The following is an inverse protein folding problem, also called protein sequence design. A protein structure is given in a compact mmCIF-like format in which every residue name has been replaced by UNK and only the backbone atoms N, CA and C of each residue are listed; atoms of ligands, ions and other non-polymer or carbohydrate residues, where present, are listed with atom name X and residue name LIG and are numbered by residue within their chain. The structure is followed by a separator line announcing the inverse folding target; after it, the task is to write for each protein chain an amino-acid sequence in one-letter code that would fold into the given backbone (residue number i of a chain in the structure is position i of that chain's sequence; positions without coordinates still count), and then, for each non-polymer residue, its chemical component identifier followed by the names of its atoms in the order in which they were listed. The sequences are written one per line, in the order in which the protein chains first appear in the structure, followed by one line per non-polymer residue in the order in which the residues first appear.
data_IF_846931112545
#
_entry.id   IF_846931112545
#
_cell.length_a   1.000
_cell.length_b   1.000
_cell.length_c   1.000
_cell.angle_alpha   90.00
_cell.angle_beta   90.00
_cell.angle_gamma   90.00
#
_symmetry.space_group_name_H-M   'P 1'
#
loop_
_entity.id
_entity.type
_entity.pdbx_description
1 polymer ?
#
# COMPACT_ATOMS: atom_id res chain seq x y z
N UNK A 1 -16.83 5.50 -3.94
CA UNK A 1 -16.31 6.79 -4.07
C UNK A 1 -14.72 6.52 -5.06
N UNK A 2 -13.83 5.40 -4.49
CA UNK A 2 -12.59 5.06 -5.71
C UNK A 2 -12.82 4.90 -6.78
N UNK A 3 -14.09 3.48 -6.30
CA UNK A 3 -14.34 2.09 -7.47
C UNK A 3 -15.59 3.32 -8.76
N UNK A 4 -15.98 3.77 -8.08
CA UNK A 4 -16.70 4.82 -8.65
C UNK A 4 -16.47 6.09 -9.76
N UNK A 5 -14.96 6.02 -9.33
CA UNK A 5 -14.37 7.58 -10.29
C UNK A 5 -13.72 6.85 -11.13
N UNK A 6 -14.50 6.62 -12.87
CA UNK A 6 -13.51 6.59 -13.63
C UNK A 6 -12.34 7.13 -14.15
N UNK A 7 -12.33 8.28 -13.66
CA UNK A 7 -11.14 9.18 -14.11
C UNK A 7 -9.70 8.67 -13.19
N UNK A 8 -9.94 8.12 -12.45
CA UNK A 8 -8.74 7.93 -11.43
C UNK A 8 -8.28 6.79 -11.56
N UNK A 9 -9.04 5.57 -12.80
CA UNK A 9 -8.79 4.04 -13.19
C UNK A 9 -8.16 3.27 -12.35
N UNK A 10 -8.80 3.54 -11.05
CA UNK A 10 -7.93 3.09 -9.53
C UNK A 10 -9.40 2.00 -9.02
N UNK A 11 -8.74 1.17 -8.21
CA UNK A 11 -9.71 0.18 -7.62
C UNK A 11 -9.08 -0.34 -6.04
N UNK A 12 -10.13 -0.10 -5.22
CA UNK A 12 -9.54 -0.78 -3.70
C UNK A 12 -9.84 -2.91 -3.93
N UNK A 13 -8.57 -2.91 -3.16
CA UNK A 13 -7.96 -4.21 -3.22
C UNK A 13 -7.96 -5.04 -1.74
N UNK A 14 -7.47 -4.22 -0.81
CA UNK A 14 -7.53 -4.29 0.60
C UNK A 14 -7.92 -3.15 1.42
N UNK A 15 -8.42 -3.61 2.66
CA UNK A 15 -8.60 -2.16 3.71
C UNK A 15 -8.36 -3.12 5.23
N UNK A 16 -7.88 -2.65 5.91
CA UNK A 16 -7.39 -3.04 7.38
C UNK A 16 -7.91 -1.48 8.45
N UNK A 17 -9.57 -1.62 8.88
CA UNK A 17 -10.01 -0.18 9.65
C UNK A 17 -9.49 1.11 9.32
N UNK A 18 -8.07 1.43 9.09
CA UNK A 18 -8.08 3.25 8.81
C UNK A 18 -7.35 2.92 7.40
N UNK A 19 -6.15 1.55 7.40
CA UNK A 19 -5.87 1.93 6.08
C UNK A 19 -6.62 1.49 4.53
N UNK A 20 -6.30 1.58 3.74
CA UNK A 20 -7.26 1.85 2.51
C UNK A 20 -6.00 1.78 1.01
N UNK A 21 -5.90 -0.10 0.51
CA UNK A 21 -4.92 -0.58 -1.04
C UNK A 21 -5.74 -0.06 -2.03
N UNK A 22 -5.44 0.91 -2.72
CA UNK A 22 -6.05 1.17 -4.13
C UNK A 22 -4.67 0.65 -5.17
N UNK A 23 -5.37 -0.34 -6.12
CA UNK A 23 -4.62 -0.51 -6.97
C UNK A 23 -4.63 0.68 -8.38
N UNK A 24 -3.64 0.88 -9.15
CA UNK A 24 -3.64 1.51 -10.03
C UNK A 24 -2.96 0.94 -11.55
N UNK A 25 -3.52 -0.15 -12.00
CA UNK A 25 -3.04 -0.81 -13.07
C UNK A 25 -2.65 0.17 -14.61
N UNK A 26 -1.35 -0.20 -14.49
CA UNK A 26 -0.53 -0.17 -15.72
C UNK A 26 0.38 1.13 -15.58
N UNK A 27 0.21 1.54 -14.54
CA UNK A 27 0.66 3.09 -14.06
C UNK A 27 2.40 3.19 -13.73
N UNK A 28 2.84 4.52 -14.05
CA UNK A 28 4.10 4.34 -12.75
C UNK A 28 3.86 4.47 -11.56
N UNK A 29 5.04 4.35 -10.78
CA UNK A 29 5.11 5.13 -9.35
C UNK A 29 4.33 6.20 -8.92
N UNK A 30 5.28 7.27 -10.27
CA UNK A 30 5.47 8.21 -10.04
C UNK A 30 3.49 9.18 -9.80
N UNK A 31 2.71 8.41 -10.99
CA UNK A 31 1.14 8.48 -11.29
C UNK A 31 0.78 7.58 -10.12
N UNK A 32 1.03 6.67 -9.62
CA UNK A 32 0.74 6.33 -8.79
C UNK A 32 0.42 7.15 -7.21
N UNK A 33 1.66 7.66 -6.88
CA UNK A 33 1.35 8.79 -6.25
C UNK A 33 0.78 10.08 -6.52
N UNK A 34 0.78 10.74 -7.49
CA UNK A 34 -0.81 11.51 -8.04
C UNK A 34 -1.97 11.37 -8.18
N UNK A 35 -2.35 9.85 -8.39
CA UNK A 35 -3.64 9.54 -8.01
C UNK A 35 -3.82 9.23 -6.62
N UNK A 36 -3.35 8.49 -5.88
CA UNK A 36 -3.35 8.79 -4.92
C UNK A 36 -3.34 9.68 -3.71
N UNK A 37 -3.10 10.36 -3.88
CA UNK A 37 -2.73 12.14 -3.33
C UNK A 37 -4.21 12.77 -4.05
N UNK A 38 -4.72 12.92 -5.23
CA UNK A 38 -6.25 13.06 -5.42
C UNK A 38 -6.96 12.42 -5.17
N UNK A 39 -6.86 11.01 -3.94
CA UNK A 39 -8.21 10.45 -3.40
C UNK A 39 -8.06 10.51 -2.53
N UNK A 40 -6.82 11.11 -1.66
CA UNK A 40 -6.55 11.99 0.14
C UNK A 40 -7.06 13.35 -0.03
N UNK A 41 -6.86 13.39 -0.43
CA UNK A 41 -7.33 15.31 -1.30
C UNK A 41 -9.06 15.15 -0.85
N UNK A 42 -9.85 14.77 -2.21
CA UNK A 42 -11.21 14.18 -2.40
C UNK A 42 -11.83 13.90 -0.76
N UNK A 43 -11.06 12.74 -0.17
CA UNK A 43 -11.90 12.04 0.74
C UNK A 43 -11.75 12.94 1.84
N UNK A 44 -10.52 13.77 1.86
CA UNK A 44 -10.67 14.96 2.95
C UNK A 44 -11.36 15.56 2.71
N UNK A 45 -11.88 16.11 2.05
CA UNK A 45 -12.91 17.85 1.34
C UNK A 45 -13.98 16.93 1.78
N UNK A 46 -14.34 15.85 1.71
CA UNK A 46 -15.66 15.43 1.69
C UNK A 46 -16.01 15.03 3.33
N UNK A 47 -15.00 15.25 4.35
CA UNK A 47 -15.01 14.77 5.50
C UNK A 47 -14.98 15.60 6.28
N UNK A 48 -15.28 16.22 7.66
CA UNK A 48 -15.90 17.34 8.59
C UNK A 48 -14.34 17.20 9.52
N UNK A 49 -13.75 18.16 9.73
CA UNK A 49 -12.87 18.81 10.16
C UNK A 49 -12.90 18.14 11.53
N UNK A 50 -11.92 17.35 12.56
CA UNK A 50 -10.55 17.53 11.81
C UNK A 50 -10.31 16.15 11.12
N UNK A 51 -10.91 15.20 10.48
CA UNK A 51 -10.49 14.14 9.85
C UNK A 51 -9.87 14.29 8.08
N UNK A 52 -8.70 13.33 8.22
CA UNK A 52 -7.78 13.82 7.22
C UNK A 52 -7.49 12.38 7.05
N UNK A 53 -7.45 12.32 5.15
CA UNK A 53 -6.81 11.13 4.38
C UNK A 53 -5.32 11.45 3.91
N UNK A 54 -4.59 10.32 4.23
CA UNK A 54 -3.23 10.79 4.05
C UNK A 54 -2.30 10.03 2.85
N UNK A 55 -1.97 10.36 2.06
CA UNK A 55 -1.10 9.04 1.10
C UNK A 55 -0.26 9.08 1.79
N UNK A 56 0.18 7.89 2.53
CA UNK A 56 1.18 7.31 2.87
C UNK A 56 2.69 7.02 2.14
N UNK A 57 1.95 5.64 1.41
CA UNK A 57 3.34 5.60 0.41
C UNK A 57 2.21 4.46 -0.86
N UNK A 58 3.58 4.11 -1.85
CA UNK A 58 3.24 3.14 -2.75
C UNK A 58 4.01 2.21 -2.64
N UNK A 59 3.18 1.02 -2.57
CA UNK A 59 4.22 -1.14 -3.22
C UNK A 59 4.27 -0.92 -4.33
N UNK A 60 5.38 -0.82 -4.54
CA UNK A 60 5.33 -1.62 -6.03
C UNK A 60 7.12 -2.62 -6.20
N UNK A 61 7.12 -4.23 -6.33
CA UNK A 61 5.91 -4.62 -6.34
C UNK A 61 5.24 -5.28 -4.82
N UNK A 62 4.13 -5.51 -4.59
CA UNK A 62 3.43 -5.88 -3.62
C UNK A 62 2.46 -7.35 -3.98
N UNK A 63 2.49 -8.35 -2.78
CA UNK A 63 1.65 -9.21 -2.48
C UNK A 63 1.09 -9.14 -1.34
N UNK A 64 -0.33 -9.14 -1.73
CA UNK A 64 -1.49 -9.57 -0.74
C UNK A 64 -1.76 -10.85 -0.33
N UNK A 65 -1.80 -11.09 1.07
CA UNK A 65 -1.46 -12.61 0.93
C UNK A 65 -2.71 -12.96 1.43
N UNK A 66 -3.26 -13.02 2.78
CA UNK A 66 -4.43 -12.53 3.71
C UNK A 66 -4.22 -11.29 4.64
N UNK A 67 -5.84 -11.57 5.40
CA UNK A 67 -5.92 -10.02 5.63
C UNK A 67 -5.05 -10.20 6.52
N UNK A 68 -4.54 -8.89 7.50
CA UNK A 68 -3.00 -8.58 8.11
C UNK A 68 -2.06 -9.11 7.47
N UNK A 69 -1.87 -10.18 6.22
CA UNK A 69 -0.52 -10.70 5.84
C UNK A 69 -0.22 -9.89 4.37
N UNK A 70 0.68 -9.39 4.56
CA UNK A 70 0.92 -8.76 3.09
C UNK A 70 2.70 -8.23 2.95
N UNK A 71 2.89 -7.98 1.78
CA UNK A 71 4.45 -7.81 2.01
C UNK A 71 4.82 -7.07 0.66
N UNK A 72 5.79 -6.29 0.55
CA UNK A 72 6.26 -5.40 -0.47
C UNK A 72 7.50 -4.17 -0.56
N UNK A 73 7.84 -3.99 -1.81
CA UNK A 73 8.93 -2.65 -1.40
C UNK A 73 7.99 -1.71 -1.88
N UNK A 74 8.05 -0.75 -0.24
CA UNK A 74 7.64 0.67 -0.24
C UNK A 74 8.45 1.52 -0.76
N UNK A 75 7.93 2.77 -1.16
CA UNK A 75 8.28 4.16 -1.25
C UNK A 75 7.29 5.16 -0.79
N UNK A 76 7.82 5.94 -0.36
CA UNK A 76 7.04 6.80 0.84
C UNK A 76 6.92 8.31 -0.15
N UNK A 77 7.83 8.54 -1.22
CA UNK A 77 7.81 9.88 -1.97
C UNK A 77 8.19 9.13 -3.52
N UNK A 78 7.81 10.08 -4.47
CA UNK A 78 8.19 9.76 -5.68
C UNK A 78 9.45 9.41 -6.43
N UNK A 79 10.10 10.28 -5.92
CA UNK A 79 11.83 10.48 -5.64
C UNK A 79 12.66 9.56 -4.91
N UNK A 80 12.08 8.85 -4.61
CA UNK A 80 12.81 7.68 -3.48
C UNK A 80 13.07 6.76 -4.69
N UNK A 81 14.64 6.72 -4.62
CA UNK A 81 15.15 5.70 -5.55
C UNK A 81 15.11 3.88 -5.16
N UNK A 82 15.84 3.97 -4.11
CA UNK A 82 15.20 2.64 -3.22
C UNK A 82 14.37 2.34 -2.31
N UNK A 83 14.07 0.89 -2.64
CA UNK A 83 12.93 0.67 -1.45
C UNK A 83 12.99 0.60 -0.61
N UNK A 84 12.26 0.45 0.58
CA UNK A 84 11.95 -0.22 1.32
C UNK A 84 11.14 -1.67 1.90
N UNK A 85 12.12 -2.57 2.46
CA UNK A 85 11.29 -3.59 2.07
C UNK A 85 9.99 -3.89 3.82
N UNK A 86 8.59 -3.45 3.13
CA UNK A 86 7.60 -3.96 4.40
C UNK A 86 6.94 -5.19 4.45
N UNK A 87 7.00 -5.52 5.69
CA UNK A 87 6.08 -7.46 5.72
C UNK A 87 5.63 -6.98 6.70
N UNK A 88 4.01 -7.06 7.01
CA UNK A 88 3.20 -7.62 7.93
C UNK A 88 2.70 -8.64 8.11
N UNK A 89 2.71 -9.29 9.16
CA UNK A 89 2.11 -10.74 9.74
C UNK A 89 2.70 -11.86 8.86
N UNK A 90 3.44 -11.77 7.79
CA UNK A 90 4.15 -12.86 7.43
C UNK A 90 5.22 -13.35 8.04
N UNK A 91 5.75 -14.55 7.47
CA UNK A 91 6.73 -15.82 8.81
C UNK A 91 8.01 -15.00 8.67
N UNK A 92 8.47 -13.83 7.73
CA UNK A 92 9.68 -13.27 7.68
C UNK A 92 9.96 -12.78 9.13
N UNK A 93 8.90 -12.06 9.72
CA UNK A 93 9.04 -10.94 10.92
C UNK A 93 8.31 -11.64 12.00
N UNK A 94 7.65 -12.99 11.56
CA UNK A 94 6.81 -13.98 12.93
C UNK A 94 8.23 -14.56 13.88
N UNK A 95 7.69 -14.78 15.05
CA UNK A 95 9.39 -15.00 15.83
C UNK A 95 8.65 -16.62 16.60
N UNK A 96 7.64 -16.80 16.61
CA UNK A 96 7.27 -18.54 16.79
C UNK A 96 7.47 -19.72 15.53
N UNK A 97 8.40 -19.25 14.58
CA UNK A 97 8.66 -20.37 13.35
C UNK A 97 10.21 -20.38 13.89
N UNK A 98 11.11 -21.56 13.46
CA UNK A 98 12.14 -21.75 12.65
C UNK A 98 12.70 -20.80 12.41
N UNK A 99 14.46 -20.10 13.06
CA UNK A 99 15.06 -19.33 12.09
C UNK A 99 15.13 -19.41 10.65
N UNK A 100 15.44 -20.51 10.49
CA UNK A 100 15.54 -21.63 8.58
C UNK A 100 13.99 -21.08 7.89
N UNK A 101 13.32 -20.73 8.32
CA UNK A 101 11.63 -20.10 7.65
C UNK A 101 12.15 -18.63 7.32
N UNK A 102 12.68 -17.71 8.19
CA UNK A 102 12.14 -16.19 8.00
C UNK A 102 13.65 -16.12 6.86
N UNK A 103 14.77 -16.83 6.91
CA UNK A 103 16.26 -16.95 6.35
C UNK A 103 15.71 -17.21 4.69
N UNK A 104 14.98 -18.37 4.59
CA UNK A 104 14.50 -18.84 3.06
C UNK A 104 13.79 -18.02 2.58
N UNK A 105 12.82 -17.35 2.93
CA UNK A 105 11.61 -16.95 2.33
C UNK A 105 11.71 -15.02 2.38
N UNK A 106 12.86 -14.58 2.83
CA UNK A 106 13.33 -13.70 2.46
C UNK A 106 14.16 -13.36 1.87
N UNK A 107 14.98 -14.86 1.07
CA UNK A 107 15.81 -14.65 -0.34
C UNK A 107 15.50 -15.26 -1.61
N UNK A 108 13.83 -15.46 -1.31
CA UNK A 108 12.80 -16.02 -2.49
C UNK A 108 12.28 -14.40 -2.75
#
# INVERSE_FOLDING_TARGET
MVDNTPEWGARVVYGDTDSLFVLVPGRSREHAFKVGKKIADAITEDNPDPIKLKMEKVYQPCILQTKKRYVGYMYESPDQKEPVYDAKGIETVRRDGCPAVSKVKKNM
#
